data_IF_918169862111
#
_entry.id   IF_918169862111
#
_cell.length_a   1.000
_cell.length_b   1.000
_cell.length_c   1.000
_cell.angle_alpha   90.00
_cell.angle_beta   90.00
_cell.angle_gamma   90.00
#
_symmetry.space_group_name_H-M   'P 1'
#
loop_
_entity.id
_entity.type
_entity.pdbx_description
1 polymer ?
#
# COMPACT_ATOMS: atom_id res chain seq x y z
N UNK A 1 8.72 3.53 -10.91
CA UNK A 1 8.78 2.60 -10.04
C UNK A 1 9.06 3.02 -8.39
N UNK A 2 9.87 3.49 -8.16
CA UNK A 2 10.34 4.01 -7.26
C UNK A 2 9.45 5.15 -6.86
N UNK A 3 8.62 6.24 -7.40
CA UNK A 3 7.75 7.22 -7.36
C UNK A 3 6.28 6.41 -6.76
N UNK A 4 6.08 5.54 -7.58
CA UNK A 4 4.76 4.95 -7.47
C UNK A 4 4.49 3.67 -6.25
N UNK A 5 5.60 3.19 -5.64
CA UNK A 5 5.82 2.80 -4.14
C UNK A 5 5.44 3.43 -3.48
N UNK A 6 6.26 5.08 -3.21
CA UNK A 6 6.30 5.63 -2.55
C UNK A 6 5.06 6.49 -2.48
N UNK A 7 4.20 6.92 -3.57
CA UNK A 7 2.86 7.54 -3.66
C UNK A 7 2.23 6.30 -3.35
N UNK A 8 2.15 5.47 -3.27
CA UNK A 8 0.88 3.88 -2.89
C UNK A 8 1.29 3.93 -1.22
N UNK A 9 2.72 3.91 -0.51
CA UNK A 9 2.84 3.95 1.01
C UNK A 9 2.31 5.63 1.44
N UNK A 10 2.42 6.32 1.11
CA UNK A 10 1.74 7.99 1.56
C UNK A 10 0.46 7.64 1.59
N UNK A 11 -0.40 7.09 0.35
CA UNK A 11 -2.01 7.11 0.15
C UNK A 11 -2.42 6.49 0.88
N UNK A 12 -1.44 5.16 1.19
CA UNK A 12 -2.39 4.23 2.38
C UNK A 12 -2.44 4.78 3.87
N UNK A 13 -1.56 5.84 4.38
CA UNK A 13 -1.61 6.32 5.37
C UNK A 13 -2.25 7.36 4.98
N UNK A 14 -2.51 8.73 4.12
CA UNK A 14 -2.86 9.40 3.81
C UNK A 14 -4.60 9.17 3.86
N UNK A 15 -5.25 8.17 3.24
CA UNK A 15 -6.61 7.46 3.44
C UNK A 15 -6.69 6.75 4.58
N UNK A 16 -6.02 7.00 5.50
CA UNK A 16 -6.05 6.28 7.17
C UNK A 16 -6.36 7.30 8.03
N UNK A 17 -5.72 8.74 7.57
CA UNK A 17 -6.01 9.62 8.54
C UNK A 17 -7.46 10.36 7.59
N UNK A 18 -7.67 10.40 6.51
CA UNK A 18 -8.97 10.95 6.03
C UNK A 18 -9.99 10.09 6.11
N UNK A 19 -10.05 9.14 6.66
CA UNK A 19 -11.20 8.28 7.42
C UNK A 19 -11.40 8.78 8.32
N UNK A 20 -11.01 9.25 9.56
CA UNK A 20 -10.67 9.51 11.00
C UNK A 20 -11.83 10.92 11.23
N UNK A 21 -11.60 12.04 9.86
CA UNK A 21 -11.82 13.25 9.78
C UNK A 21 -13.42 13.46 9.57
N UNK A 22 -13.91 12.70 9.22
CA UNK A 22 -15.00 12.65 8.47
C UNK A 22 -16.03 12.03 9.14
N UNK A 23 -16.02 11.93 10.18
CA UNK A 23 -17.07 11.70 11.28
C UNK A 23 -18.04 10.54 11.23
N UNK A 24 -18.31 10.07 10.08
CA UNK A 24 -19.32 9.38 9.68
C UNK A 24 -18.94 7.76 9.25
N UNK A 25 -20.09 6.69 9.02
CA UNK A 25 -19.59 5.61 8.77
C UNK A 25 -19.50 5.01 7.68
N UNK A 26 -20.33 5.81 6.92
CA UNK A 26 -20.35 5.36 5.44
C UNK A 26 -18.70 6.19 4.40
N UNK A 27 -18.26 7.43 4.65
CA UNK A 27 -16.57 7.44 4.37
C UNK A 27 -15.76 6.98 4.89
N UNK A 28 -15.92 6.77 6.33
CA UNK A 28 -14.62 6.04 6.97
C UNK A 28 -14.65 4.52 6.17
N UNK A 29 -15.84 3.77 5.64
CA UNK A 29 -15.48 2.55 5.38
C UNK A 29 -15.15 2.52 3.79
N UNK A 30 -15.59 4.02 3.25
CA UNK A 30 -14.63 4.25 1.86
C UNK A 30 -13.19 4.31 1.81
N UNK A 31 -12.77 5.39 2.73
CA UNK A 31 -11.56 5.75 2.90
C UNK A 31 -10.62 4.34 3.84
N UNK A 32 -11.22 3.50 4.09
CA UNK A 32 -10.51 2.05 4.29
C UNK A 32 -9.98 1.08 3.31
N UNK A 33 -11.06 1.41 2.24
CA UNK A 33 -11.17 0.59 0.43
C UNK A 33 -10.25 1.18 0.09
N UNK A 34 -10.12 2.66 -0.02
CA UNK A 34 -8.97 3.20 -0.95
C UNK A 34 -7.81 3.05 -0.28
N UNK A 35 -7.21 3.00 0.98
CA UNK A 35 -5.90 2.25 1.51
C UNK A 35 -5.96 0.98 1.00
N UNK A 36 -6.80 0.36 1.31
CA UNK A 36 -6.60 -1.30 1.21
C UNK A 36 -6.50 -1.34 -0.45
N UNK A 37 -6.95 -0.57 -1.29
CA UNK A 37 -6.20 -0.60 -3.14
C UNK A 37 -4.91 -0.02 -3.01
N UNK A 38 -4.65 0.77 -2.06
CA UNK A 38 -3.39 1.48 -1.83
C UNK A 38 -1.99 0.37 -1.76
N UNK A 39 -2.79 -0.13 -0.76
CA UNK A 39 -1.80 -1.82 0.22
C UNK A 39 -1.78 -2.51 -1.23
N UNK A 40 -2.75 -2.98 -2.03
CA UNK A 40 -2.56 -3.89 -3.21
C UNK A 40 -1.52 -3.29 -4.01
N UNK A 41 -1.68 -2.24 -4.84
CA UNK A 41 -0.78 -1.29 -5.43
C UNK A 41 0.66 -2.14 -4.90
N UNK A 42 1.15 -1.32 -3.61
CA UNK A 42 2.39 -1.48 -3.27
C UNK A 42 2.68 -2.92 -3.20
N UNK A 43 2.04 -3.90 -3.13
CA UNK A 43 2.63 -5.83 -2.78
C UNK A 43 2.55 -6.09 -4.06
N UNK A 44 1.93 -5.38 -5.48
CA UNK A 44 2.07 -5.64 -6.86
C UNK A 44 3.45 -5.03 -7.47
N UNK A 45 3.96 -4.27 -7.20
CA UNK A 45 5.22 -3.12 -6.97
C UNK A 45 6.21 -4.00 -6.34
N UNK A 46 6.47 -4.78 -5.15
CA UNK A 46 7.32 -5.81 -4.67
C UNK A 46 7.34 -6.56 -5.98
N UNK A 47 6.47 -7.63 -5.66
CA UNK A 47 6.26 -8.51 -7.29
C UNK A 47 7.03 -8.17 -8.29
N UNK A 48 6.68 -7.15 -8.94
CA UNK A 48 7.36 -6.65 -10.32
C UNK A 48 8.79 -6.69 -10.02
N UNK A 49 9.44 -5.79 -8.87
CA UNK A 49 10.91 -5.87 -8.49
C UNK A 49 11.38 -7.07 -8.07
N UNK A 50 11.03 -7.95 -7.84
CA UNK A 50 11.76 -9.52 -7.26
C UNK A 50 11.58 -9.88 -8.83
N UNK A 51 10.79 -10.06 -9.30
CA UNK A 51 10.26 -11.11 -10.61
C UNK A 51 11.39 -10.15 -11.90
N UNK A 52 11.73 -8.68 -11.44
CA UNK A 52 12.89 -8.22 -12.52
C UNK A 52 14.40 -8.12 -12.01
N UNK A 53 14.24 -9.03 -10.76
CA UNK A 53 15.59 -9.31 -10.30
C UNK A 53 16.40 -7.99 -9.44
N UNK A 54 15.42 -6.97 -8.98
CA UNK A 54 15.99 -5.43 -8.81
C UNK A 54 15.62 -5.74 -7.20
N UNK A 55 14.81 -6.58 -6.41
CA UNK A 55 14.40 -7.01 -5.05
C UNK A 55 15.37 -8.12 -4.44
N UNK A 56 16.25 -8.54 -4.01
CA UNK A 56 16.71 -10.03 -3.25
C UNK A 56 15.43 -10.89 -2.59
N UNK A 57 15.26 -11.82 -2.71
CA UNK A 57 14.31 -12.57 -2.14
C UNK A 57 13.81 -12.65 -0.90
N UNK A 58 14.92 -12.57 -0.39
CA UNK A 58 14.84 -12.17 1.18
C UNK A 58 14.39 -11.29 1.34
N UNK A 59 14.55 -10.32 1.15
CA UNK A 59 14.36 -8.45 1.35
C UNK A 59 12.78 -9.10 1.02
N UNK A 60 12.35 -9.43 -0.30
CA UNK A 60 11.02 -9.39 -0.64
C UNK A 60 10.31 -10.26 -0.05
N UNK A 61 10.52 -11.82 0.81
CA UNK A 61 9.73 -12.26 1.36
C UNK A 61 9.06 -11.60 2.37
N UNK A 62 10.76 -10.59 3.15
CA UNK A 62 10.03 -9.79 4.77
C UNK A 62 8.91 -8.69 4.30
N UNK A 63 9.06 -7.68 3.21
CA UNK A 63 8.53 -7.06 3.21
C UNK A 63 6.93 -7.19 2.47
N UNK A 64 6.63 -8.49 1.66
CA UNK A 64 6.02 -9.09 1.32
C UNK A 64 5.08 -9.27 2.36
N UNK A 65 5.66 -10.30 2.96
CA UNK A 65 5.26 -10.52 4.80
C UNK A 65 4.52 -9.41 5.15
N UNK A 66 4.85 -8.47 5.85
CA UNK A 66 4.98 -7.12 6.54
C UNK A 66 3.28 -6.58 5.77
N UNK A 67 2.95 -6.63 4.22
CA UNK A 67 2.18 -6.18 3.62
C UNK A 67 0.85 -6.91 3.24
N UNK A 68 0.77 -8.36 4.31
CA UNK A 68 -0.50 -9.03 3.82
C UNK A 68 -1.42 -8.55 5.47
#
# INVERSE_FOLDING_TARGET
MKDQIRRAACSMSDNIAECFEYNNNPDFIRYLAYAKGSSGEFRNKLVILNKAGKLDDQIYQELYAKSI
#
